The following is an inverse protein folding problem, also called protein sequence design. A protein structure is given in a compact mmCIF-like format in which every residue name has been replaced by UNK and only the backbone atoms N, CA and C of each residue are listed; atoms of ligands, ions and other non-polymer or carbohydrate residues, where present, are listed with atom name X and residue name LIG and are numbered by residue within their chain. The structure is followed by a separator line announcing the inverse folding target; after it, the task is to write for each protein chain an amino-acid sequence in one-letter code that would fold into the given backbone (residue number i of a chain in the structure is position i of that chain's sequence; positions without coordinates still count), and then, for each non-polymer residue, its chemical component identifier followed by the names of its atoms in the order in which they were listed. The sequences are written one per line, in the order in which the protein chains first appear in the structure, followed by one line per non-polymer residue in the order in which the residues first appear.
data_IF_365163678906
#
_entry.id   IF_365163678906
#
_cell.length_a   1.000
_cell.length_b   1.000
_cell.length_c   1.000
_cell.angle_alpha   90.00
_cell.angle_beta   90.00
_cell.angle_gamma   90.00
#
_symmetry.space_group_name_H-M   'P 1'
#
loop_
_entity.id
_entity.type
_entity.pdbx_description
1 polymer ?
#
# COMPACT_ATOMS: atom_id res chain seq x y z
N UNK A 1 33.18 -1.84 9.24
CA UNK A 1 32.35 -1.08 9.97
C UNK A 1 31.17 -1.24 10.26
N UNK A 2 30.45 -1.80 9.28
CA UNK A 2 28.98 -2.31 9.30
C UNK A 2 29.03 -3.42 9.87
N UNK A 3 29.83 -4.37 9.56
CA UNK A 3 29.79 -6.03 10.66
C UNK A 3 29.87 -5.80 12.24
N UNK A 4 30.68 -4.60 12.58
CA UNK A 4 30.64 -3.77 14.05
C UNK A 4 29.25 -3.65 14.78
N UNK A 5 28.62 -2.55 13.32
CA UNK A 5 27.07 -1.93 14.09
C UNK A 5 26.35 -2.96 14.10
N UNK A 6 26.17 -3.70 13.22
CA UNK A 6 24.76 -4.98 13.46
C UNK A 6 25.06 -5.99 14.26
N UNK A 7 26.34 -5.55 14.66
CA UNK A 7 26.69 -6.63 15.85
C UNK A 7 26.71 -6.42 17.33
N UNK A 8 26.54 -5.06 17.35
CA UNK A 8 26.26 -4.01 18.46
C UNK A 8 25.55 -4.45 20.30
N UNK A 9 24.18 -5.33 19.54
CA UNK A 9 23.60 -5.73 20.36
C UNK A 9 24.14 -7.25 21.12
N UNK A 10 25.26 -7.84 20.36
CA UNK A 10 25.44 -8.99 20.77
C UNK A 10 27.11 -8.72 21.59
N UNK A 11 27.60 -7.94 21.20
CA UNK A 11 29.00 -7.31 21.52
C UNK A 11 29.41 -6.18 22.06
N UNK A 12 29.70 -6.07 23.57
CA UNK A 12 29.94 -4.48 23.73
C UNK A 12 30.43 -3.71 22.94
N UNK A 13 30.19 -2.47 22.61
CA UNK A 13 30.67 -1.36 22.09
C UNK A 13 32.07 -1.44 22.30
N UNK A 14 32.86 -1.32 23.42
CA UNK A 14 34.11 -0.78 24.19
C UNK A 14 34.86 -2.02 23.22
N UNK A 15 34.93 -3.57 23.00
CA UNK A 15 35.08 -4.78 22.52
C UNK A 15 35.25 -4.49 20.89
N UNK A 16 33.95 -4.06 20.18
CA UNK A 16 34.06 -3.60 19.25
C UNK A 16 34.94 -2.80 18.55
N UNK A 17 35.14 -1.61 19.28
CA UNK A 17 36.09 -0.43 18.78
C UNK A 17 37.56 -0.53 18.83
N UNK A 18 38.05 -1.72 20.41
CA UNK A 18 39.14 -2.14 20.48
C UNK A 18 39.64 -2.73 19.04
N UNK A 19 39.06 -3.93 18.16
CA UNK A 19 38.88 -4.92 17.23
C UNK A 19 39.90 -3.80 16.22
N UNK A 20 41.31 -4.55 15.43
CA UNK A 20 41.51 -3.47 14.37
C UNK A 20 41.33 -4.26 13.22
N UNK A 21 41.38 -6.03 13.10
CA UNK A 21 41.58 -6.92 12.43
C UNK A 21 40.57 -7.82 12.22
N UNK A 22 40.44 -8.35 11.34
CA UNK A 22 38.93 -9.06 11.01
C UNK A 22 38.82 -10.41 11.76
N UNK A 23 39.90 -10.84 11.98
CA UNK A 23 40.07 -12.00 12.70
C UNK A 23 39.78 -12.02 14.10
N UNK A 24 40.26 -11.05 15.07
CA UNK A 24 40.05 -10.73 16.30
C UNK A 24 38.37 -10.29 16.35
N UNK A 25 37.45 -9.24 15.42
CA UNK A 25 35.98 -10.09 14.71
C UNK A 25 35.30 -11.28 15.28
N UNK A 26 36.00 -11.63 14.77
CA UNK A 26 35.28 -13.41 14.33
C UNK A 26 35.36 -13.92 15.58
N UNK A 27 36.47 -14.02 16.20
CA UNK A 27 36.77 -14.33 17.77
C UNK A 27 36.08 -14.11 19.18
N UNK A 28 35.74 -12.61 18.53
CA UNK A 28 34.73 -11.70 19.54
C UNK A 28 33.40 -12.18 19.45
N UNK A 29 32.80 -12.84 18.55
CA UNK A 29 31.68 -13.28 17.74
C UNK A 29 31.21 -14.51 18.15
N UNK A 30 32.83 -15.50 18.05
CA UNK A 30 32.95 -16.97 19.29
C UNK A 30 32.66 -16.60 20.37
N UNK A 31 33.48 -15.99 20.76
CA UNK A 31 33.14 -15.64 22.63
C UNK A 31 31.89 -15.60 23.03
N UNK A 32 31.40 -15.00 21.77
CA UNK A 32 29.66 -14.08 22.46
C UNK A 32 28.46 -15.79 22.15
N UNK A 33 29.09 -16.59 21.51
CA UNK A 33 28.49 -17.36 21.58
C UNK A 33 27.31 -17.47 20.11
N UNK A 34 27.99 -16.49 19.14
CA UNK A 34 27.38 -15.65 17.99
C UNK A 34 27.79 -16.74 16.72
N UNK A 35 29.17 -17.30 16.61
CA UNK A 35 29.08 -18.16 15.90
C UNK A 35 30.26 -19.29 16.19
N UNK A 36 29.47 -21.00 15.88
CA UNK A 36 30.44 -22.25 16.68
C UNK A 36 30.85 -22.47 14.98
N UNK A 37 31.56 -23.56 15.29
CA UNK A 37 31.96 -24.35 13.52
C UNK A 37 30.52 -25.33 13.27
N UNK A 38 29.69 -25.36 14.00
CA UNK A 38 27.77 -25.70 13.31
C UNK A 38 27.03 -24.71 13.18
N UNK A 39 27.04 -24.10 13.60
CA UNK A 39 26.39 -22.90 13.36
C UNK A 39 27.13 -21.58 12.80
N UNK A 40 26.82 -21.57 11.76
CA UNK A 40 27.33 -19.84 10.94
C UNK A 40 26.16 -18.88 10.89
N UNK A 41 24.70 -19.05 10.92
CA UNK A 41 23.52 -18.44 11.18
C UNK A 41 23.63 -17.09 11.37
N UNK A 42 24.50 -16.70 12.31
CA UNK A 42 24.57 -15.26 12.24
C UNK A 42 25.59 -14.41 11.63
N UNK A 43 26.83 -15.42 10.89
CA UNK A 43 27.58 -14.92 10.27
C UNK A 43 27.20 -14.71 8.88
N UNK A 44 26.17 -15.69 8.33
CA UNK A 44 24.99 -15.67 7.02
C UNK A 44 24.39 -14.37 7.11
N UNK A 45 23.77 -14.22 8.42
CA UNK A 45 22.88 -13.13 8.13
C UNK A 45 23.66 -12.03 8.10
N UNK A 46 24.73 -11.47 8.76
CA UNK A 46 25.71 -10.37 8.74
C UNK A 46 26.05 -10.77 7.23
N UNK A 47 26.44 -11.16 6.57
CA UNK A 47 26.89 -11.01 4.88
C UNK A 47 25.81 -10.98 4.33
N UNK A 48 24.41 -11.23 4.74
CA UNK A 48 23.58 -11.54 3.96
C UNK A 48 23.02 -9.90 3.54
N UNK A 49 22.78 -8.85 5.12
CA UNK A 49 22.40 -7.82 5.34
C UNK A 49 23.37 -6.64 5.17
N UNK A 50 24.60 -6.81 4.22
CA UNK A 50 25.76 -6.01 4.21
C UNK A 50 25.92 -6.41 2.55
N UNK A 51 24.98 -7.09 1.97
CA UNK A 51 25.19 -7.58 0.47
C UNK A 51 26.38 -8.46 -0.61
N UNK A 52 26.93 -8.78 0.61
CA UNK A 52 28.40 -9.48 0.61
C UNK A 52 27.82 -10.75 0.11
N UNK A 53 27.15 -10.92 -1.01
CA UNK A 53 26.45 -12.48 -1.51
C UNK A 53 28.07 -13.62 -1.85
N UNK A 54 28.89 -12.71 -2.57
CA UNK A 54 30.29 -13.53 -3.11
C UNK A 54 31.01 -14.01 -1.84
N UNK A 55 30.76 -13.40 -0.94
CA UNK A 55 31.76 -14.53 0.37
C UNK A 55 30.41 -15.14 0.91
N UNK A 56 29.16 -15.12 0.80
CA UNK A 56 27.76 -16.02 1.04
C UNK A 56 28.06 -17.35 0.38
N UNK A 57 28.40 -17.11 -1.00
CA UNK A 57 28.00 -18.18 -1.67
C UNK A 57 29.22 -19.13 -1.39
N UNK A 58 30.82 -17.83 -1.86
CA UNK A 58 31.92 -19.12 -2.10
C UNK A 58 32.73 -19.67 -0.50
N UNK A 59 31.96 -19.27 0.41
CA UNK A 59 32.79 -19.40 1.61
C UNK A 59 31.69 -20.40 2.70
N UNK A 60 30.24 -20.10 2.51
CA UNK A 60 28.87 -20.52 3.69
C UNK A 60 27.73 -21.40 2.62
N UNK A 61 28.26 -21.27 1.31
CA UNK A 61 27.73 -22.42 0.64
C UNK A 61 26.11 -22.06 0.60
N UNK A 62 25.74 -20.64 0.73
CA UNK A 62 24.55 -20.38 0.91
C UNK A 62 23.44 -19.29 -0.33
N UNK A 63 22.51 -19.21 -0.81
CA UNK A 63 22.44 -18.79 -1.56
C UNK A 63 21.47 -17.91 -1.16
N UNK A 64 20.80 -16.56 -1.84
CA UNK A 64 19.97 -15.25 -1.79
C UNK A 64 18.37 -15.85 -0.72
N UNK A 65 18.23 -16.64 -1.87
CA UNK A 65 17.00 -17.35 -1.73
C UNK A 65 16.51 -18.07 -0.85
N UNK A 66 17.82 -18.86 0.04
CA UNK A 66 17.78 -19.64 1.43
C UNK A 66 17.75 -18.20 2.96
N UNK A 67 18.86 -17.35 2.45
CA UNK A 67 18.83 -16.47 3.33
C UNK A 67 17.43 -15.83 3.56
N UNK A 68 16.81 -15.33 2.32
CA UNK A 68 15.61 -14.59 2.21
C UNK A 68 14.46 -15.66 2.89
N UNK A 69 14.37 -16.96 2.77
CA UNK A 69 13.66 -18.19 3.39
C UNK A 69 13.35 -18.22 4.91
N UNK A 70 15.01 -17.93 5.21
CA UNK A 70 15.17 -18.52 6.30
C UNK A 70 14.82 -17.86 7.19
N UNK A 71 15.38 -15.82 6.60
CA UNK A 71 15.15 -14.30 7.77
C UNK A 71 13.62 -14.23 7.48
N UNK A 72 12.97 -14.31 6.89
CA UNK A 72 10.89 -14.44 6.94
C UNK A 72 10.72 -15.24 7.80
N UNK A 73 11.46 -16.59 8.94
CA UNK A 73 10.75 -16.89 10.01
C UNK A 73 10.66 -16.50 11.13
N UNK A 74 10.13 -15.80 11.64
CA UNK A 74 9.81 -15.19 13.28
C UNK A 74 11.37 -15.47 14.23
N UNK A 75 11.83 -14.51 14.61
CA UNK A 75 12.96 -15.35 15.70
C UNK A 75 14.36 -15.63 15.42
N UNK A 76 14.15 -16.21 13.89
CA UNK A 76 15.32 -16.89 13.20
C UNK A 76 16.09 -15.40 12.58
N UNK A 77 16.03 -14.05 12.56
CA UNK A 77 16.92 -13.11 12.48
C UNK A 77 18.02 -12.95 13.41
N UNK A 78 18.90 -13.02 14.28
CA UNK A 78 19.28 -12.15 15.24
C UNK A 78 19.80 -10.85 15.17
N UNK A 79 20.03 -10.14 14.30
CA UNK A 79 20.06 -8.84 13.74
C UNK A 79 18.76 -8.18 13.85
N UNK A 80 18.48 -7.22 14.81
CA UNK A 80 17.12 -6.30 14.90
C UNK A 80 17.14 -5.71 13.69
N UNK A 81 15.19 -5.07 14.15
CA UNK A 81 14.96 -4.51 12.08
C UNK A 81 15.71 -3.16 12.84
N UNK A 82 15.50 -2.57 13.94
CA UNK A 82 15.88 -1.62 14.22
C UNK A 82 17.08 -1.21 13.65
N UNK A 83 18.31 -1.96 14.20
CA UNK A 83 19.75 -1.83 13.72
C UNK A 83 19.85 -2.52 12.15
N UNK A 84 19.28 -2.84 11.45
CA UNK A 84 19.55 -2.81 9.89
C UNK A 84 19.14 -1.56 8.77
N UNK A 85 17.36 -1.14 9.65
CA UNK A 85 17.28 0.14 9.38
C UNK A 85 18.08 1.01 9.67
N UNK A 86 18.83 1.39 10.54
CA UNK A 86 19.85 2.41 10.74
C UNK A 86 21.37 2.14 9.47
N UNK A 87 21.75 1.00 9.50
CA UNK A 87 22.54 0.26 8.63
C UNK A 87 22.03 0.88 7.44
N UNK A 88 21.01 0.12 6.66
CA UNK A 88 20.30 1.04 5.45
C UNK A 88 20.02 2.47 5.18
N UNK A 89 19.85 2.94 6.56
CA UNK A 89 20.01 4.89 5.92
C UNK A 89 21.64 4.86 5.73
N UNK A 90 22.22 4.31 6.62
CA UNK A 90 23.68 4.98 6.29
C UNK A 90 24.34 5.01 5.21
N UNK A 91 23.90 3.51 4.11
CA UNK A 91 24.21 3.27 2.76
C UNK A 91 23.78 4.29 1.78
N UNK A 92 22.40 4.47 2.18
CA UNK A 92 21.89 5.62 1.45
C UNK A 92 22.34 7.27 1.50
N UNK A 93 23.03 7.60 2.31
CA UNK A 93 23.13 8.80 3.23
C UNK A 93 24.52 9.58 2.16
N UNK A 94 24.22 10.11 1.17
CA UNK A 94 25.48 10.64 0.73
C UNK A 94 26.53 11.48 1.71
N UNK A 95 28.01 11.92 1.40
CA UNK A 95 28.92 12.85 1.85
C UNK A 95 28.15 14.00 1.81
N UNK A 96 27.57 14.66 1.45
CA UNK A 96 26.72 16.68 1.43
C UNK A 96 25.79 16.23 2.45
N UNK A 97 25.16 15.57 2.02
CA UNK A 97 23.72 14.90 3.57
C UNK A 97 24.64 14.73 4.19
N UNK A 98 25.68 14.15 4.70
CA UNK A 98 26.12 14.04 6.18
C UNK A 98 26.64 15.02 6.69
N UNK A 99 27.09 16.13 5.55
CA UNK A 99 27.13 17.00 6.10
C UNK A 99 26.15 18.14 6.61
N UNK A 100 24.72 18.21 6.38
CA UNK A 100 23.58 18.76 6.53
C UNK A 100 23.38 17.92 7.92
N UNK A 101 23.82 16.65 8.18
CA UNK A 101 23.30 15.92 9.27
C UNK A 101 24.27 16.48 10.38
N UNK A 102 25.47 16.32 9.98
CA UNK A 102 26.34 17.22 10.94
C UNK A 102 26.09 18.63 11.75
N UNK A 103 25.72 19.19 10.73
CA UNK A 103 25.25 20.75 10.86
C UNK A 103 23.97 20.74 11.70
N UNK A 104 22.92 20.04 11.48
CA UNK A 104 21.59 20.13 12.02
C UNK A 104 21.89 19.40 13.71
N UNK A 105 22.74 18.61 13.77
CA UNK A 105 23.15 17.56 15.02
C UNK A 105 23.81 18.51 15.81
N UNK A 106 24.38 19.77 15.50
CA UNK A 106 25.29 20.36 16.03
C UNK A 106 24.44 21.27 17.24
N UNK A 107 23.38 21.45 17.23
CA UNK A 107 22.40 21.58 18.49
C UNK A 107 22.14 20.53 19.87
N UNK A 108 22.56 19.47 18.98
CA UNK A 108 21.87 18.19 19.79
C UNK A 108 23.31 17.21 20.61
N UNK A 109 24.19 17.48 19.72
CA UNK A 109 25.47 17.10 19.76
C UNK A 109 26.71 17.86 19.86
N UNK A 110 27.37 17.18 21.00
CA UNK A 110 28.78 17.98 21.04
C UNK A 110 29.31 18.15 20.03
N UNK A 111 30.40 19.25 19.32
CA UNK A 111 30.90 19.68 18.24
C UNK A 111 31.89 18.72 18.04
N UNK A 112 32.78 18.04 19.55
CA UNK A 112 34.18 17.26 19.10
C UNK A 112 33.38 15.62 18.52
N UNK A 113 32.63 15.73 18.61
CA UNK A 113 31.99 14.10 18.14
C UNK A 113 31.70 14.06 17.33
N UNK A 114 31.22 15.21 16.20
CA UNK A 114 30.87 15.63 14.50
C UNK A 114 31.86 15.71 14.02
N UNK A 115 32.96 15.47 13.91
CA UNK A 115 34.13 15.78 13.31
C UNK A 115 34.13 15.45 11.93
N UNK A 116 35.43 15.69 10.88
CA UNK A 116 35.39 15.36 9.43
C UNK A 116 35.66 13.57 9.62
N UNK A 117 35.86 12.83 10.36
CA UNK A 117 36.35 11.29 9.99
C UNK A 117 35.06 10.68 10.67
N UNK A 118 33.86 11.13 11.40
CA UNK A 118 32.63 10.77 12.03
C UNK A 118 31.92 10.10 10.94
N UNK A 119 31.47 9.00 10.56
CA UNK A 119 30.58 8.38 9.35
C UNK A 119 29.21 8.66 10.27
N UNK A 120 28.24 7.95 9.25
CA UNK A 120 26.49 8.05 9.49
C UNK A 120 26.51 7.58 10.72
N UNK A 121 27.12 5.66 10.45
CA UNK A 121 26.86 5.06 11.75
C UNK A 121 27.61 5.41 13.14
N UNK A 122 28.75 6.34 13.17
CA UNK A 122 29.47 6.85 14.06
C UNK A 122 28.49 8.00 14.64
N UNK A 123 27.73 8.47 14.06
CA UNK A 123 26.26 9.53 14.40
C UNK A 123 25.45 8.92 15.28
N UNK A 124 25.00 7.95 14.64
CA UNK A 124 23.46 6.82 15.16
C UNK A 124 24.26 6.57 16.19
N UNK A 125 25.29 5.74 16.39
CA UNK A 125 25.43 5.10 17.88
C UNK A 125 25.89 6.59 19.33
N UNK A 126 26.50 7.45 18.68
CA UNK A 126 26.11 8.47 19.45
C UNK A 126 25.20 9.14 19.61
N UNK A 127 24.14 9.54 18.78
CA UNK A 127 22.51 9.54 19.23
C UNK A 127 22.03 8.32 20.30
N UNK A 128 22.53 7.33 19.80
CA UNK A 128 21.61 6.23 21.17
C UNK A 128 22.62 6.56 22.49
N UNK A 129 23.93 6.58 22.43
CA UNK A 129 24.49 6.86 24.04
C UNK A 129 24.01 8.02 24.70
N UNK A 130 23.48 8.72 24.16
CA UNK A 130 22.58 9.77 24.52
C UNK A 130 21.60 9.94 24.99
N UNK A 131 20.49 8.84 24.16
CA UNK A 131 19.43 8.50 24.31
C UNK A 131 18.29 9.24 23.49
N UNK A 132 18.84 10.02 22.37
CA UNK A 132 18.04 10.57 21.44
C UNK A 132 17.75 9.89 20.40
N UNK A 133 18.14 8.60 20.23
CA UNK A 133 17.67 7.51 19.33
C UNK A 133 17.69 6.40 19.87
N UNK A 134 16.81 5.87 19.68
CA UNK A 134 16.68 4.05 19.77
C UNK A 134 15.25 3.77 19.39
N UNK A 135 15.21 2.35 19.28
CA UNK A 135 13.88 1.34 18.59
C UNK A 135 12.62 2.44 18.65
N UNK A 136 12.26 2.86 19.84
CA UNK A 136 10.87 3.09 20.13
C UNK A 136 11.00 4.64 20.20
N UNK A 137 12.50 5.50 19.73
CA UNK A 137 12.05 6.87 19.40
C UNK A 137 12.74 7.10 18.14
N UNK A 138 12.49 7.39 17.16
CA UNK A 138 12.74 7.99 15.86
C UNK A 138 12.72 9.43 15.90
N UNK A 139 12.10 10.03 16.72
CA UNK A 139 11.52 11.48 16.54
C UNK A 139 12.60 12.60 16.01
N UNK A 140 13.79 12.37 16.28
CA UNK A 140 14.61 13.34 16.04
C UNK A 140 15.15 13.07 14.69
N UNK A 141 15.52 11.57 14.62
CA UNK A 141 16.18 10.90 13.19
C UNK A 141 14.74 11.72 12.10
N UNK A 142 13.78 11.71 11.89
CA UNK A 142 12.77 11.35 11.48
C UNK A 142 12.95 12.96 10.95
N UNK A 143 13.05 14.06 11.81
CA UNK A 143 13.05 15.24 11.38
C UNK A 143 14.29 15.69 10.40
N UNK A 144 15.65 15.18 10.95
CA UNK A 144 16.37 15.19 9.86
C UNK A 144 16.47 14.87 8.49
N UNK A 145 15.59 13.51 8.52
CA UNK A 145 15.42 12.95 7.35
C UNK A 145 14.80 14.04 6.54
N UNK A 146 13.41 14.61 7.28
CA UNK A 146 12.28 14.95 6.38
C UNK A 146 12.85 16.31 5.97
N UNK A 147 13.89 17.10 6.06
CA UNK A 147 14.46 18.25 6.28
C UNK A 147 15.74 18.16 5.24
N UNK A 148 16.54 17.03 5.04
CA UNK A 148 17.68 16.40 4.34
C UNK A 148 17.04 15.40 3.08
N UNK A 149 16.11 14.95 3.70
CA UNK A 149 15.89 13.45 2.33
C UNK A 149 14.62 12.75 2.37
N UNK A 150 13.51 13.10 1.42
CA UNK A 150 12.20 12.85 1.64
C UNK A 150 12.17 10.63 1.79
N UNK A 151 13.61 10.48 1.02
CA UNK A 151 13.25 8.98 0.89
C UNK A 151 13.60 8.40 1.89
N UNK A 152 14.75 9.06 2.50
CA UNK A 152 15.19 8.41 3.69
C UNK A 152 13.87 8.43 4.59
N UNK A 153 13.28 9.54 5.06
CA UNK A 153 12.02 9.32 5.76
C UNK A 153 10.97 8.44 5.44
N UNK A 154 10.89 8.07 4.48
CA UNK A 154 9.80 7.04 3.74
C UNK A 154 10.42 5.67 4.61
N UNK A 155 11.81 5.49 4.99
CA UNK A 155 12.24 4.30 5.12
C UNK A 155 11.98 3.78 6.53
N UNK A 156 12.28 4.82 7.66
CA UNK A 156 11.83 5.34 8.91
C UNK A 156 9.80 4.57 8.96
N UNK A 157 9.43 5.61 8.28
CA UNK A 157 7.71 5.18 8.16
C UNK A 157 7.35 3.91 7.92
N UNK A 158 8.18 3.22 6.63
CA UNK A 158 7.95 1.78 6.82
C UNK A 158 8.53 0.34 7.99
N UNK A 159 9.85 1.15 8.48
CA UNK A 159 10.01 0.26 9.42
C UNK A 159 9.16 0.33 10.62
N UNK A 160 8.44 1.86 11.02
CA UNK A 160 7.80 1.57 12.40
C UNK A 160 6.61 0.96 11.80
N UNK A 161 5.73 1.04 10.60
CA UNK A 161 4.51 0.25 10.28
C UNK A 161 4.82 -1.55 10.53
N UNK A 162 5.56 -2.02 10.49
CA UNK A 162 6.15 -3.24 10.36
C UNK A 162 5.96 -3.52 11.95
N UNK A 163 7.13 -2.66 12.82
CA UNK A 163 7.06 -2.88 14.72
C UNK A 163 5.80 -3.26 14.86
N UNK A 164 4.92 -2.29 14.47
CA UNK A 164 2.94 -2.69 14.95
C UNK A 164 2.52 -3.81 14.36
N UNK A 165 2.89 -4.14 13.14
CA UNK A 165 2.41 -5.67 13.10
C UNK A 165 3.17 -6.56 13.64
N UNK A 166 4.54 -6.85 14.63
CA UNK A 166 4.76 -7.67 15.17
C UNK A 166 4.22 -7.75 16.40
N UNK A 167 3.84 -6.74 17.06
CA UNK A 167 2.96 -7.02 18.76
C UNK A 167 1.50 -7.34 18.73
N UNK A 168 1.01 -7.07 17.30
CA UNK A 168 -0.29 -8.00 17.08
C UNK A 168 -0.74 -9.81 17.39
N UNK A 169 0.83 -10.16 16.79
CA UNK A 169 0.58 -11.80 16.65
C UNK A 169 1.07 -12.18 17.58
N UNK A 170 2.11 -11.28 18.65
CA UNK A 170 2.60 -11.87 19.98
C UNK A 170 0.99 -12.18 21.13
N UNK A 171 0.08 -11.05 21.17
CA UNK A 171 -1.07 -11.37 21.91
C UNK A 171 -2.15 -12.08 21.66
N UNK A 172 -1.90 -12.61 20.37
CA UNK A 172 -2.51 -13.62 19.96
C UNK A 172 -2.08 -15.53 20.81
N UNK A 173 -0.45 -15.51 21.26
CA UNK A 173 -0.24 -16.90 21.63
C UNK A 173 -0.22 -16.96 23.05
N UNK A 174 -0.57 -15.65 24.06
CA UNK A 174 -0.73 -15.80 25.68
C UNK A 174 -2.19 -16.14 25.74
N UNK A 175 -3.02 -16.45 24.82
CA UNK A 175 -4.45 -16.29 25.57
C UNK A 175 -4.83 -18.02 25.42
N UNK A 176 -3.40 -18.88 24.55
CA UNK A 176 -3.86 -20.10 24.23
C UNK A 176 -3.26 -21.45 25.18
N UNK A 177 -2.79 -21.01 26.63
CA UNK A 177 -2.69 -21.38 27.87
C UNK A 177 -3.56 -22.08 28.62
N UNK A 178 -4.10 -23.00 29.06
CA UNK A 178 -5.13 -23.53 30.14
C UNK A 178 -6.69 -23.85 30.08
N UNK A 179 -6.24 -25.53 29.97
CA UNK A 179 -6.84 -26.45 30.88
C UNK A 179 -6.84 -27.50 30.56
N UNK A 180 -6.89 -28.33 31.68
CA UNK A 180 -6.21 -29.81 31.97
C UNK A 180 -7.32 -30.79 31.21
N UNK A 181 -6.34 -32.31 31.18
CA UNK A 181 -7.46 -33.30 31.24
C UNK A 181 -6.57 -34.80 30.05
N UNK A 182 -6.04 -35.61 30.46
CA UNK A 182 -5.27 -36.67 30.22
C UNK A 182 -6.38 -37.80 30.58
N UNK A 183 -6.07 -39.25 30.43
CA UNK A 183 -4.88 -39.51 29.93
C UNK A 183 -4.78 -40.94 28.70
N UNK A 184 -3.88 -40.77 28.60
CA UNK A 184 -3.25 -42.53 28.12
C UNK A 184 -3.56 -43.46 26.99
N UNK A 185 -3.07 -43.44 25.90
CA UNK A 185 -2.22 -44.85 25.47
C UNK A 185 -1.06 -44.55 24.51
N UNK A 186 0.28 -44.75 25.01
CA UNK A 186 1.48 -45.25 24.24
C UNK A 186 1.71 -45.28 22.61
N UNK A 187 2.77 -44.36 22.45
CA UNK A 187 4.23 -44.61 21.77
C UNK A 187 4.08 -46.01 20.81
N UNK A 188 4.44 -45.79 19.66
CA UNK A 188 5.56 -46.38 18.82
C UNK A 188 5.82 -46.15 17.52
N UNK A 189 6.78 -45.23 17.20
CA UNK A 189 8.03 -45.06 16.19
C UNK A 189 8.49 -45.97 15.51
N UNK A 190 8.32 -45.95 14.48
CA UNK A 190 9.49 -46.31 13.42
C UNK A 190 9.08 -46.10 11.93
N UNK A 191 10.38 -44.70 10.85
CA UNK A 191 10.42 -44.48 10.15
C UNK A 191 10.50 -45.46 9.11
N UNK A 192 10.03 -45.22 7.75
CA UNK A 192 10.67 -45.41 6.42
C UNK A 192 10.14 -44.71 5.14
N UNK A 193 10.81 -43.39 4.64
CA UNK A 193 11.42 -43.14 3.75
C UNK A 193 10.20 -43.36 2.70
N UNK A 194 9.65 -42.59 1.85
CA UNK A 194 8.95 -42.20 0.32
C UNK A 194 9.08 -41.23 -0.10
N UNK A 195 9.72 -40.87 -1.00
CA UNK A 195 9.31 -39.50 -2.32
C UNK A 195 8.15 -38.48 -2.00
N UNK A 196 8.80 -37.25 -2.56
CA UNK A 196 8.02 -36.10 -2.50
C UNK A 196 6.36 -36.21 -3.14
N UNK A 197 5.46 -35.71 -2.34
CA UNK A 197 4.09 -35.88 -2.31
C UNK A 197 3.76 -35.10 -4.05
N UNK A 198 3.21 -35.58 -4.90
CA UNK A 198 2.71 -34.89 -6.16
C UNK A 198 1.64 -33.61 -5.96
N UNK A 199 1.40 -32.48 -6.58
CA UNK A 199 0.65 -31.53 -6.54
C UNK A 199 -1.02 -32.41 -6.53
N UNK A 200 -1.40 -31.82 -5.47
CA UNK A 200 -2.81 -32.90 -5.16
C UNK A 200 -3.80 -32.79 -6.22
N UNK A 201 -4.35 -33.67 -6.65
CA UNK A 201 -5.43 -33.02 -7.58
C UNK A 201 -6.85 -32.43 -7.58
N UNK A 202 -6.49 -31.43 -8.23
CA UNK A 202 -7.85 -30.33 -8.22
C UNK A 202 -8.66 -30.51 -8.79
N UNK A 203 -9.86 -31.11 -7.60
CA UNK A 203 -10.91 -31.88 -8.90
C UNK A 203 -11.64 -30.68 -9.72
N UNK A 204 -11.86 -30.65 -11.10
CA UNK A 204 -12.07 -29.93 -12.26
C UNK A 204 -13.55 -29.50 -12.03
N UNK A 205 -14.19 -29.91 -11.38
CA UNK A 205 -15.86 -30.52 -11.42
C UNK A 205 -16.53 -29.50 -10.10
N UNK A 206 -15.58 -28.18 -9.69
CA UNK A 206 -16.31 -26.94 -8.84
C UNK A 206 -15.81 -25.89 -9.42
N UNK A 207 -14.90 -25.44 -9.86
CA UNK A 207 -14.08 -23.98 -10.68
C UNK A 207 -15.12 -22.88 -11.02
N UNK A 208 -16.44 -23.23 -10.66
CA UNK A 208 -17.01 -21.88 -10.77
C UNK A 208 -16.87 -20.93 -9.83
N UNK A 209 -16.37 -19.57 -9.81
CA UNK A 209 -16.23 -18.57 -8.60
C UNK A 209 -17.44 -17.97 -7.85
N UNK A 210 -17.81 -17.83 -6.80
CA UNK A 210 -19.04 -17.74 -6.20
C UNK A 210 -19.56 -16.64 -6.37
N UNK A 211 -20.89 -16.26 -6.36
CA UNK A 211 -21.31 -14.72 -6.18
C UNK A 211 -21.61 -14.44 -5.71
N UNK A 212 -21.47 -12.88 -5.32
CA UNK A 212 -21.73 -12.73 -4.07
C UNK A 212 -23.09 -12.31 -4.02
N UNK A 213 -23.88 -12.33 -2.79
CA UNK A 213 -25.35 -12.37 -2.46
C UNK A 213 -25.90 -10.58 -2.50
N UNK A 214 -26.73 -10.43 -4.37
CA UNK A 214 -27.37 -9.53 -4.34
C UNK A 214 -28.83 -9.68 -4.92
N UNK A 215 -29.63 -9.62 -3.39
CA UNK A 215 -31.09 -10.27 -3.73
C UNK A 215 -31.59 -9.09 -2.85
N UNK A 216 -30.83 -8.59 -1.86
CA UNK A 216 -32.35 -7.25 -1.14
C UNK A 216 -32.78 -6.71 -1.92
N UNK A 217 -33.54 -5.94 -1.45
CA UNK A 217 -34.44 -4.92 -1.77
C UNK A 217 -34.75 -3.58 -0.41
N UNK A 218 -33.93 -2.36 -0.56
CA UNK A 218 -33.41 -2.06 -1.15
C UNK A 218 -31.72 -2.91 -1.19
N UNK A 219 -30.96 -3.11 -2.81
CA UNK A 219 -29.67 -3.95 -2.78
C UNK A 219 -28.64 -2.78 -1.81
N UNK A 220 -28.76 -1.96 -1.21
CA UNK A 220 -27.73 -1.20 -0.79
C UNK A 220 -27.83 0.72 -0.48
N UNK A 221 -27.28 1.15 -0.70
CA UNK A 221 -27.22 2.40 -0.64
C UNK A 221 -25.95 2.89 -1.86
N UNK A 222 -26.58 3.51 -2.72
CA UNK A 222 -25.57 4.56 -3.91
C UNK A 222 -25.03 6.09 -3.36
N UNK A 223 -24.35 6.27 -3.12
CA UNK A 223 -23.77 7.76 -2.34
C UNK A 223 -23.00 8.38 -3.66
N UNK A 224 -23.68 9.56 -4.00
CA UNK A 224 -22.89 10.58 -4.60
C UNK A 224 -22.43 11.71 -3.84
N UNK A 225 -21.62 11.56 -4.27
CA UNK A 225 -20.46 13.09 -3.95
C UNK A 225 -20.44 13.72 -5.34
N UNK A 226 -21.58 14.98 -5.33
CA UNK A 226 -21.22 15.96 -6.91
C UNK A 226 -20.59 17.10 -6.47
N UNK A 227 -19.61 17.82 -6.81
CA UNK A 227 -19.13 18.90 -6.43
C UNK A 227 -19.03 19.56 -7.92
N UNK A 228 -19.59 20.81 -8.29
CA UNK A 228 -19.65 21.34 -9.05
C UNK A 228 -19.04 22.65 -8.79
N UNK A 229 -19.29 23.66 -7.60
CA UNK A 229 -19.23 24.73 -7.84
C UNK A 229 -17.89 24.97 -6.98
N UNK A 230 -16.65 25.70 -7.17
CA UNK A 230 -15.41 25.42 -6.65
C UNK A 230 -14.86 27.33 -6.03
N UNK A 231 -16.07 28.16 -6.34
CA UNK A 231 -15.83 29.18 -5.84
C UNK A 231 -14.90 29.50 -4.16
N UNK A 232 -15.57 29.00 -3.20
CA UNK A 232 -14.66 29.01 -2.04
C UNK A 232 -13.25 28.51 -1.95
N UNK A 233 -12.95 27.63 -3.08
CA UNK A 233 -11.59 27.35 -3.46
C UNK A 233 -10.62 28.18 -4.13
N UNK A 234 -11.03 29.12 -5.45
CA UNK A 234 -10.71 30.21 -6.03
C UNK A 234 -10.62 31.65 -4.87
N UNK A 235 -11.53 31.41 -3.66
CA UNK A 235 -10.95 32.59 -2.71
C UNK A 235 -10.30 32.67 -1.73
N UNK A 236 -10.22 31.10 -1.19
CA UNK A 236 -9.41 30.71 -0.28
C UNK A 236 -7.80 30.61 -0.36
N UNK A 237 -6.99 30.00 -1.47
CA UNK A 237 -6.13 29.96 -2.11
C UNK A 237 -5.27 31.39 -2.68
N UNK A 238 -4.01 31.54 -1.71
CA UNK A 238 -3.32 32.29 -2.16
C UNK A 238 -2.48 32.00 -3.92
N UNK A 239 -1.93 31.19 -4.48
CA UNK A 239 -1.67 30.77 -5.36
C UNK A 239 -2.82 30.55 -6.52
N UNK A 240 -2.91 30.96 -7.87
CA UNK A 240 -3.79 30.29 -8.63
C UNK A 240 -3.70 29.08 -8.84
N UNK A 241 -4.16 27.98 -8.17
CA UNK A 241 -4.88 27.33 -8.24
C UNK A 241 -5.81 27.06 -9.38
N UNK A 242 -5.97 27.03 -10.90
CA UNK A 242 -7.13 26.91 -11.84
C UNK A 242 -7.93 25.95 -11.20
N UNK A 243 -8.78 26.26 -10.12
CA UNK A 243 -9.74 25.26 -9.84
C UNK A 243 -11.23 25.56 -10.72
N UNK A 244 -11.66 25.40 -11.79
CA UNK A 244 -12.66 25.86 -12.92
C UNK A 244 -13.70 24.75 -11.97
N UNK A 245 -14.94 25.65 -12.36
CA UNK A 245 -16.28 24.85 -11.91
C UNK A 245 -16.82 23.56 -13.16
N UNK A 246 -17.46 22.56 -12.21
CA UNK A 246 -17.20 21.16 -13.03
C UNK A 246 -18.22 21.11 -13.91
N UNK A 247 -18.96 22.18 -14.83
CA UNK A 247 -19.92 21.97 -16.14
C UNK A 247 -20.02 20.43 -16.61
N UNK A 248 -21.11 20.05 -16.72
CA UNK A 248 -21.65 18.97 -16.83
C UNK A 248 -21.39 17.48 -16.02
N UNK A 249 -20.98 18.12 -14.79
CA UNK A 249 -20.90 17.02 -13.59
C UNK A 249 -22.15 16.50 -13.36
N UNK A 250 -23.40 17.49 -13.29
CA UNK A 250 -24.84 16.94 -12.94
C UNK A 250 -25.40 16.05 -14.41
N UNK A 251 -24.81 15.81 -15.60
CA UNK A 251 -25.15 14.92 -16.61
C UNK A 251 -24.45 13.88 -15.95
N UNK A 252 -23.23 13.43 -15.39
CA UNK A 252 -23.24 12.54 -14.59
C UNK A 252 -23.91 11.61 -13.58
N UNK A 253 -24.05 13.01 -12.67
CA UNK A 253 -24.61 12.37 -11.24
C UNK A 253 -26.40 11.89 -11.44
N UNK A 254 -26.61 12.42 -13.31
CA UNK A 254 -28.02 11.99 -13.28
C UNK A 254 -27.72 10.90 -13.58
N UNK A 255 -26.87 10.26 -15.11
CA UNK A 255 -26.82 9.19 -15.14
C UNK A 255 -26.59 7.88 -14.09
N UNK A 256 -25.58 8.32 -13.28
CA UNK A 256 -25.26 7.52 -12.41
C UNK A 256 -26.43 7.44 -11.12
N UNK A 257 -27.22 8.27 -10.69
CA UNK A 257 -28.77 8.15 -9.66
C UNK A 257 -29.67 7.47 -11.29
N UNK A 258 -29.75 7.79 -12.30
CA UNK A 258 -30.83 6.50 -13.12
C UNK A 258 -30.34 5.32 -12.79
N UNK A 259 -29.09 4.88 -13.38
CA UNK A 259 -28.73 3.25 -13.49
C UNK A 259 -28.81 2.65 -12.45
N UNK A 260 -28.32 3.21 -11.37
CA UNK A 260 -27.95 2.76 -9.76
C UNK A 260 -29.73 2.89 -9.34
N UNK A 261 -30.46 3.39 -9.49
CA UNK A 261 -32.22 3.54 -9.06
C UNK A 261 -32.57 2.16 -10.05
N UNK A 262 -32.57 1.81 -11.02
CA UNK A 262 -32.58 0.88 -12.18
C UNK A 262 -32.18 -1.05 -11.45
N UNK A 263 -31.04 -0.20 -10.63
CA UNK A 263 -30.30 -1.95 -10.33
C UNK A 263 -31.01 -1.92 -8.74
N UNK A 264 -32.15 -1.21 -8.43
CA UNK A 264 -32.51 -1.13 -6.78
C UNK A 264 -31.99 -0.08 -6.01
N UNK A 265 -30.72 0.22 -5.82
CA UNK A 265 -30.17 0.76 -5.03
C UNK A 265 -30.96 2.32 -4.50
N UNK A 266 -30.83 2.38 -3.00
CA UNK A 266 -31.75 3.85 -2.57
C UNK A 266 -30.11 4.91 -2.96
N UNK A 267 -30.69 6.02 -3.54
CA UNK A 267 -29.64 7.07 -3.84
C UNK A 267 -29.86 7.81 -3.20
N UNK A 268 -28.10 8.42 -2.28
CA UNK A 268 -28.03 9.32 -1.68
C UNK A 268 -27.66 10.42 -2.21
N UNK A 269 -27.58 11.41 -2.83
CA UNK A 269 -27.27 12.66 -3.57
C UNK A 269 -26.72 13.70 -2.83
N UNK A 270 -25.20 14.38 -2.93
CA UNK A 270 -25.02 15.83 -2.28
C UNK A 270 -24.48 16.14 -3.08
N UNK A 271 -24.44 17.65 -3.03
CA UNK A 271 -24.01 18.53 -3.92
C UNK A 271 -23.03 19.67 -3.26
N UNK A 272 -21.80 20.04 -3.97
CA UNK A 272 -21.28 20.87 -3.58
C UNK A 272 -20.61 20.72 -2.05
N UNK A 273 -20.11 19.64 -1.55
CA UNK A 273 -19.96 19.66 -0.12
C UNK A 273 -18.34 19.76 0.10
N UNK A 274 -17.71 20.60 1.37
CA UNK A 274 -16.39 21.00 1.36
C UNK A 274 -15.81 20.01 1.62
N UNK A 275 -14.65 19.65 1.92
CA UNK A 275 -14.01 18.27 2.49
C UNK A 275 -14.07 18.28 4.26
N UNK A 276 -14.84 19.04 4.50
CA UNK A 276 -15.33 18.47 5.97
C UNK A 276 -16.68 18.00 6.48
N UNK A 277 -17.45 18.93 5.10
CA UNK A 277 -18.85 18.04 4.62
C UNK A 277 -19.16 16.65 4.32
N UNK A 278 -17.48 16.54 3.52
CA UNK A 278 -17.53 14.73 2.74
C UNK A 278 -17.45 13.92 3.97
N UNK A 279 -16.65 14.45 5.01
CA UNK A 279 -16.37 13.66 6.02
C UNK A 279 -17.22 13.31 6.81
N UNK A 280 -18.21 14.17 7.36
CA UNK A 280 -19.09 13.88 8.14
C UNK A 280 -20.41 13.42 7.24
N UNK A 281 -20.50 13.51 5.80
CA UNK A 281 -21.43 12.40 4.93
C UNK A 281 -21.04 11.24 5.23
N UNK A 282 -19.67 11.10 4.64
CA UNK A 282 -19.05 8.90 4.74
C UNK A 282 -19.05 8.63 6.09
N UNK A 283 -18.93 9.54 7.15
CA UNK A 283 -18.87 9.06 8.54
C UNK A 283 -20.78 8.76 8.66
N UNK A 284 -21.40 9.47 8.18
CA UNK A 284 -23.02 9.09 8.69
C UNK A 284 -23.65 7.79 7.99
N UNK A 285 -22.88 7.82 6.81
CA UNK A 285 -23.13 6.08 5.92
C UNK A 285 -22.27 5.04 6.46
N UNK A 286 -21.35 5.36 6.83
CA UNK A 286 -20.30 4.26 7.61
C UNK A 286 -21.47 3.84 8.97
N UNK A 287 -21.90 4.86 10.13
CA UNK A 287 -22.55 4.58 11.27
C UNK A 287 -23.90 3.88 10.86
N UNK A 288 -24.34 3.77 9.60
CA UNK A 288 -25.11 3.18 9.54
C UNK A 288 -25.64 1.63 9.58
N UNK A 289 -26.79 1.09 10.11
CA UNK A 289 -27.21 0.06 10.05
C UNK A 289 -27.19 -0.95 8.54
N UNK A 290 -26.06 -1.52 7.51
CA UNK A 290 -26.42 -2.22 6.56
C UNK A 290 -26.64 -3.68 6.62
N UNK A 291 -27.02 -4.31 7.60
CA UNK A 291 -27.64 -5.85 7.93
C UNK A 291 -28.07 -6.55 6.90
N UNK A 292 -29.22 -5.37 6.73
CA UNK A 292 -30.42 -5.72 5.60
C UNK A 292 -29.96 -5.35 4.03
N UNK A 293 -28.76 -4.48 3.94
CA UNK A 293 -28.25 -4.27 2.54
C UNK A 293 -27.03 -6.00 2.10
N UNK A 294 -26.82 -5.45 0.77
CA UNK A 294 -26.01 -6.19 0.31
C UNK A 294 -24.98 -5.92 -0.35
N UNK A 295 -24.97 -4.54 -0.59
CA UNK A 295 -23.69 -3.74 -1.43
C UNK A 295 -23.60 -2.32 -0.89
N UNK A 296 -22.58 -1.74 -0.84
CA UNK A 296 -22.56 -0.46 -0.45
C UNK A 296 -21.51 0.18 -2.45
N UNK A 297 -22.47 1.37 -2.54
CA UNK A 297 -21.99 2.20 -3.75
C UNK A 297 -21.40 3.60 -3.20
N UNK A 298 -20.17 3.94 -3.28
CA UNK A 298 -19.56 5.70 -3.27
C UNK A 298 -19.45 5.89 -4.88
N UNK A 299 -20.42 6.87 -5.43
CA UNK A 299 -19.27 7.68 -6.45
C UNK A 299 -19.17 9.12 -6.45
N UNK A 300 -18.01 9.31 -6.50
CA UNK A 300 -17.25 10.58 -6.07
C UNK A 300 -16.87 11.70 -7.43
N UNK A 301 -17.89 12.78 -7.57
CA UNK A 301 -17.48 13.56 -8.70
C UNK A 301 -16.65 14.94 -8.22
N UNK A 302 -15.75 14.60 -8.84
CA UNK A 302 -14.59 15.76 -7.77
C UNK A 302 -13.69 16.01 -9.18
N UNK A 303 -12.81 17.61 -8.25
CA UNK A 303 -11.30 17.50 -8.71
C UNK A 303 -10.49 16.93 -8.05
N UNK A 304 -9.32 16.32 -8.45
CA UNK A 304 -8.57 15.77 -7.65
C UNK A 304 -6.69 15.79 -8.37
N UNK A 305 -5.87 15.31 -7.15
CA UNK A 305 -4.25 14.72 -7.86
C UNK A 305 -4.30 13.33 -7.27
N UNK A 306 -2.76 13.28 -7.41
CA UNK A 306 -2.56 11.44 -7.04
C UNK A 306 -2.78 11.28 -5.71
N UNK A 307 -3.87 10.71 -5.28
CA UNK A 307 -4.45 9.98 -4.46
C UNK A 307 -5.38 10.88 -4.02
N UNK A 308 -5.87 11.84 -4.21
CA UNK A 308 -6.72 12.72 -3.65
C UNK A 308 -7.92 13.54 -4.15
N UNK A 309 -8.92 13.81 -3.38
CA UNK A 309 -10.21 14.74 -4.01
C UNK A 309 -10.23 15.77 -3.29
N UNK A 310 -10.69 16.66 -4.08
CA UNK A 310 -10.64 18.00 -2.99
C UNK A 310 -12.36 18.29 -2.75
N UNK A 311 -12.40 19.31 -1.86
CA UNK A 311 -14.00 19.90 -1.36
C UNK A 311 -14.06 20.89 -2.26
N UNK A 312 -15.29 21.23 -2.08
CA UNK A 312 -14.97 23.08 -2.59
C UNK A 312 -14.39 23.71 -2.36
N UNK A 313 -14.33 23.97 -0.58
CA UNK A 313 -13.43 24.61 -0.15
C UNK A 313 -11.92 24.59 -0.58
N UNK A 314 -11.28 23.55 -1.62
CA UNK A 314 -9.99 23.45 -1.56
C UNK A 314 -9.11 22.46 -1.11
N UNK A 315 -9.76 21.94 0.20
CA UNK A 315 -9.10 21.22 1.13
C UNK A 315 -8.88 19.85 0.33
N UNK A 316 -7.97 18.99 0.65
CA UNK A 316 -7.79 17.56 0.37
C UNK A 316 -8.24 16.64 1.00
N UNK A 317 -8.87 15.58 0.30
CA UNK A 317 -9.25 14.24 1.33
C UNK A 317 -8.53 13.39 0.54
N UNK A 318 -7.88 12.20 1.13
CA UNK A 318 -7.17 10.70 0.78
C UNK A 318 -8.33 10.04 0.46
N UNK A 319 -8.27 9.46 -0.76
CA UNK A 319 -9.00 8.74 -1.19
C UNK A 319 -9.10 7.78 -0.26
N UNK A 320 -7.90 7.03 0.29
CA UNK A 320 -8.02 6.07 1.37
C UNK A 320 -8.53 6.42 2.59
N UNK A 321 -8.77 7.67 3.09
CA UNK A 321 -9.60 8.11 4.32
C UNK A 321 -11.03 7.42 4.03
N UNK A 322 -11.40 7.92 2.35
CA UNK A 322 -12.80 7.53 2.56
C UNK A 322 -13.10 5.91 2.24
N UNK A 323 -12.34 4.96 1.82
CA UNK A 323 -12.62 4.01 1.75
C UNK A 323 -12.52 2.73 2.77
N UNK A 324 -11.10 3.76 3.57
CA UNK A 324 -10.82 2.67 5.09
C UNK A 324 -12.07 2.78 5.83
N UNK A 325 -12.94 3.59 5.47
CA UNK A 325 -13.76 4.01 6.66
C UNK A 325 -14.82 2.99 6.53
N UNK A 326 -14.94 2.09 5.33
CA UNK A 326 -16.06 1.18 5.27
C UNK A 326 -15.29 -0.36 5.22
N UNK A 327 -14.32 -0.63 5.89
CA UNK A 327 -13.53 -1.66 6.55
C UNK A 327 -14.26 -2.93 7.21
N UNK A 328 -14.06 -3.88 7.03
CA UNK A 328 -14.57 -4.56 8.06
C UNK A 328 -14.71 -4.25 9.53
N UNK A 329 -13.70 -3.50 10.02
CA UNK A 329 -13.41 -3.31 11.14
C UNK A 329 -14.42 -1.84 11.63
N UNK A 330 -14.41 -1.49 10.86
CA UNK A 330 -14.43 0.52 10.66
C UNK A 330 -16.30 0.31 10.20
N UNK A 331 -16.75 -0.80 9.72
CA UNK A 331 -18.00 -0.51 9.66
C UNK A 331 -18.66 -2.66 9.01
N UNK A 332 -18.78 -2.73 10.97
CA UNK A 332 -19.03 -4.54 10.60
C UNK A 332 -20.14 -4.95 9.88
N UNK A 333 -21.52 -4.37 9.76
CA UNK A 333 -22.41 -4.58 8.66
C UNK A 333 -22.36 -4.48 7.62
N UNK A 334 -21.09 -4.01 7.22
CA UNK A 334 -20.79 -4.45 5.28
C UNK A 334 -19.63 -5.06 5.18
N UNK A 335 -19.02 -6.10 6.24
CA UNK A 335 -18.35 -7.55 6.19
C UNK A 335 -18.52 -8.02 5.61
N UNK A 336 -17.81 -8.83 4.86
CA UNK A 336 -18.03 -9.72 3.69
C UNK A 336 -19.10 -9.23 2.46
N UNK A 337 -19.52 -8.13 2.48
CA UNK A 337 -20.35 -7.50 1.18
C UNK A 337 -19.35 -6.32 0.16
N UNK A 338 -19.94 -6.77 -0.95
CA UNK A 338 -19.04 -6.00 -1.58
C UNK A 338 -18.91 -4.05 -1.37
N UNK A 339 -17.95 -3.43 -1.63
CA UNK A 339 -18.13 -2.13 -1.56
C UNK A 339 -17.36 -1.07 -2.26
N UNK A 340 -18.08 -0.75 -3.51
CA UNK A 340 -17.45 -0.43 -4.80
C UNK A 340 -17.74 1.63 -4.44
N UNK A 341 -16.29 1.72 -5.22
CA UNK A 341 -16.22 2.90 -5.11
C UNK A 341 -15.71 3.54 -6.59
N UNK A 342 -16.42 4.78 -7.35
CA UNK A 342 -16.46 4.95 -8.32
C UNK A 342 -15.76 6.23 -8.04
N UNK A 343 -14.34 6.49 -8.95
CA UNK A 343 -14.25 7.79 -8.47
C UNK A 343 -13.62 8.79 -9.73
N UNK A 344 -14.07 9.79 -10.30
CA UNK A 344 -14.19 10.93 -11.47
C UNK A 344 -13.38 11.88 -10.71
N UNK A 345 -11.94 12.00 -10.99
CA UNK A 345 -11.46 12.60 -10.59
C UNK A 345 -10.02 12.84 -11.52
N UNK A 346 -8.99 13.87 -11.60
CA UNK A 346 -7.79 14.25 -12.20
C UNK A 346 -6.37 13.49 -10.67
N UNK A 347 -6.02 12.48 -11.40
CA UNK A 347 -4.82 12.25 -10.38
C UNK A 347 -3.47 12.60 -10.63
N UNK A 348 -3.20 13.85 -11.77
CA UNK A 348 -2.11 14.58 -11.77
C UNK A 348 -2.51 15.59 -13.35
N UNK A 349 -1.53 16.43 -13.93
CA UNK A 349 -1.62 17.15 -14.73
C UNK A 349 -1.08 17.05 -15.56
N UNK A 350 -0.44 15.72 -16.03
CA UNK A 350 -0.03 14.82 -17.16
C UNK A 350 -1.11 14.68 -18.40
N UNK A 351 -1.25 14.47 -19.43
CA UNK A 351 -1.89 14.45 -20.71
C UNK A 351 -1.19 13.38 -21.22
N UNK A 352 -2.18 11.95 -21.15
CA UNK A 352 -2.27 10.69 -21.80
C UNK A 352 -1.56 10.73 -23.05
N UNK A 353 -0.41 10.00 -23.54
CA UNK A 353 0.11 10.42 -25.08
C UNK A 353 -0.84 9.00 -25.92
N UNK A 354 -1.39 9.05 -27.28
CA UNK A 354 -1.65 7.80 -27.44
C UNK A 354 -0.47 7.24 -28.29
N UNK A 355 -0.19 6.15 -28.09
CA UNK A 355 0.34 4.75 -29.11
C UNK A 355 -0.07 4.63 -30.41
N UNK A 356 0.42 4.18 -31.72
CA UNK A 356 -0.24 4.23 -33.00
C UNK A 356 -0.11 2.67 -32.46
N UNK A 357 -1.00 1.99 -32.16
CA UNK A 357 -0.86 0.32 -32.29
C UNK A 357 -0.88 -0.20 -34.48
N UNK A 358 0.01 -0.45 -34.99
CA UNK A 358 0.11 -1.16 -35.97
C UNK A 358 -0.33 -2.60 -35.92
N UNK A 359 -1.10 -3.12 -36.16
CA UNK A 359 -1.46 -4.95 -36.35
C UNK A 359 -0.19 -5.36 -36.79
N UNK A 360 -0.09 -6.15 -36.45
CA UNK A 360 0.94 -7.75 -36.50
C UNK A 360 2.23 -6.94 -37.55
N UNK A 361 3.28 -7.10 -36.88
CA UNK A 361 5.00 -7.69 -37.42
C UNK A 361 5.86 -7.17 -36.27
N UNK A 362 6.90 -8.02 -35.64
CA UNK A 362 8.42 -7.28 -35.74
C UNK A 362 8.54 -7.05 -34.46
N UNK A 363 9.52 -8.33 -33.64
CA UNK A 363 9.87 -7.62 -32.27
C UNK A 363 10.92 -6.03 -32.49
N UNK A 364 10.76 -5.60 -31.45
CA UNK A 364 11.94 -4.93 -30.48
C UNK A 364 11.92 -4.20 -29.44
N UNK A 365 13.03 -5.03 -28.34
CA UNK A 365 13.59 -5.20 -26.78
C UNK A 365 13.22 -3.14 -26.66
N UNK A 366 12.88 -3.64 -25.59
CA UNK A 366 13.04 -1.89 -24.49
C UNK A 366 12.78 -2.01 -23.25
N UNK A 367 13.33 -2.72 -22.05
CA UNK A 367 13.14 -2.67 -20.65
C UNK A 367 12.76 -1.86 -20.13
N UNK A 368 11.64 -1.20 -19.74
CA UNK A 368 11.02 -0.49 -18.34
C UNK A 368 10.43 -0.91 -17.66
N UNK A 369 11.16 -1.97 -16.61
CA UNK A 369 10.42 -2.19 -15.23
C UNK A 369 10.30 -1.12 -14.46
N UNK A 370 9.06 -0.97 -14.28
CA UNK A 370 8.65 0.01 -13.53
C UNK A 370 7.21 -0.40 -12.62
N UNK A 371 7.78 -0.68 -11.49
CA UNK A 371 6.88 -1.58 -10.70
C UNK A 371 6.65 -0.50 -9.75
N UNK A 372 5.93 0.01 -9.52
CA UNK A 372 4.26 0.65 -8.79
C UNK A 372 3.41 0.62 -9.24
N UNK A 373 2.65 -0.86 -8.38
CA UNK A 373 1.29 -0.70 -8.78
C UNK A 373 1.14 -0.01 -7.70
N UNK A 374 -0.57 0.42 -7.60
CA UNK A 374 -1.36 0.37 -6.07
C UNK A 374 -1.57 -0.91 -6.52
N UNK A 375 -0.89 -1.57 -5.68
CA UNK A 375 -1.37 -2.86 -4.97
C UNK A 375 -1.86 -2.30 -3.46
N UNK A 376 -3.35 -2.39 -3.19
CA UNK A 376 -3.74 -2.22 -1.87
C UNK A 376 -2.93 -3.61 -1.06
N UNK A 377 -1.62 -2.82 -0.81
CA UNK A 377 -0.64 -3.57 0.33
C UNK A 377 -0.61 -3.81 1.52
N UNK A 378 -1.68 -4.53 1.77
CA UNK A 378 -2.65 -5.30 3.52
C UNK A 378 -3.87 -5.90 2.92
N UNK A 379 -4.10 -7.26 3.15
CA UNK A 379 -4.93 -7.58 3.46
C UNK A 379 -4.94 -9.01 5.17
N UNK A 380 -5.68 -8.85 6.20
CA UNK A 380 -6.96 -8.93 6.21
C UNK A 380 -8.22 -8.23 6.45
N UNK A 381 -8.23 -6.90 6.54
CA UNK A 381 -9.23 -6.12 6.88
C UNK A 381 -10.26 -5.51 5.72
N UNK A 382 -9.32 -5.20 4.91
CA UNK A 382 -9.60 -4.51 3.97
C UNK A 382 -10.55 -5.36 2.46
N UNK A 383 -11.02 -6.95 2.39
CA UNK A 383 -11.15 -7.79 1.53
C UNK A 383 -13.05 -7.02 1.19
N UNK A 384 -13.13 -7.88 0.03
CA UNK A 384 -14.17 -7.21 -0.62
C UNK A 384 -14.75 -5.67 -1.23
N UNK A 385 -13.62 -5.15 -1.44
CA UNK A 385 -13.81 -3.58 -2.46
C UNK A 385 -13.18 -3.96 -4.00
N UNK A 386 -14.25 -2.71 -4.05
CA UNK A 386 -13.49 -2.93 -5.85
C UNK A 386 -13.99 -0.88 -6.04
N UNK A 387 -12.33 -0.23 -6.32
CA UNK A 387 -12.06 1.19 -6.91
C UNK A 387 -11.92 1.29 -8.42
N UNK A 388 -12.72 2.42 -8.61
CA UNK A 388 -13.33 2.32 -9.84
C UNK A 388 -12.52 3.99 -10.30
N UNK A 389 -11.15 3.98 -10.80
CA UNK A 389 -10.37 5.08 -10.98
C UNK A 389 -10.88 5.70 -12.67
N UNK A 390 -11.42 6.81 -12.71
CA UNK A 390 -11.55 7.32 -13.98
C UNK A 390 -10.43 7.67 -14.79
N UNK A 391 -9.05 7.52 -14.11
CA UNK A 391 -7.82 7.53 -14.83
C UNK A 391 -6.43 6.89 -14.17
N UNK A 392 -5.43 7.33 -14.69
CA UNK A 392 -4.00 6.13 -14.58
C UNK A 392 -3.80 7.20 -13.18
N UNK A 393 -2.63 7.27 -12.44
CA UNK A 393 -1.69 8.04 -11.68
C UNK A 393 -1.08 8.91 -12.59
N UNK A 394 -1.07 10.34 -12.12
CA UNK A 394 -0.09 11.24 -12.54
C UNK A 394 -1.28 12.18 -14.47
N UNK A 395 -1.75 11.35 -14.57
CA UNK A 395 -2.51 11.84 -15.85
C UNK A 395 -3.88 11.87 -15.71
N UNK A 396 -4.60 13.31 -16.05
CA UNK A 396 -6.17 13.86 -16.31
C UNK A 396 -7.18 13.28 -17.02
N UNK A 397 -8.35 13.65 -16.47
CA UNK A 397 -9.49 12.90 -16.43
C UNK A 397 -10.36 13.94 -17.51
N UNK A 398 -10.91 13.54 -18.67
CA UNK A 398 -12.26 14.15 -19.57
C UNK A 398 -12.97 14.71 -18.98
N UNK A 399 -13.94 15.79 -19.02
CA UNK A 399 -15.30 16.02 -18.87
C UNK A 399 -15.84 17.17 -20.29
N UNK A 400 -16.84 16.87 -21.06
CA UNK A 400 -17.82 17.04 -21.45
C UNK A 400 -18.88 18.31 -20.69
N UNK A 401 -19.15 19.46 -20.85
CA UNK A 401 -20.16 20.32 -20.19
C UNK A 401 -21.29 19.88 -20.77
N UNK A 402 -21.45 19.29 -22.01
CA UNK A 402 -22.84 19.26 -22.34
C UNK A 402 -23.21 17.54 -22.10
N UNK A 403 -22.25 16.76 -22.30
CA UNK A 403 -22.20 15.19 -22.48
C UNK A 403 -21.71 14.39 -21.33
N UNK A 404 -20.96 15.30 -20.13
CA UNK A 404 -20.44 14.64 -18.87
C UNK A 404 -19.31 14.10 -19.19
N UNK A 405 -18.73 13.29 -18.17
CA UNK A 405 -17.17 12.74 -18.54
C UNK A 405 -17.22 11.37 -19.32
N UNK A 406 -15.97 11.07 -19.95
CA UNK A 406 -16.04 9.91 -20.42
C UNK A 406 -16.01 8.69 -19.58
N UNK A 407 -15.53 8.49 -18.75
CA UNK A 407 -15.70 7.85 -17.64
C UNK A 407 -17.16 7.54 -17.05
N UNK A 408 -17.85 8.12 -16.47
CA UNK A 408 -18.72 8.19 -15.62
C UNK A 408 -19.71 7.41 -16.88
N UNK A 409 -19.73 8.00 -18.12
CA UNK A 409 -20.74 8.20 -19.29
C UNK A 409 -20.81 6.43 -19.60
N UNK A 410 -19.54 6.30 -19.98
CA UNK A 410 -19.18 4.66 -20.49
C UNK A 410 -19.59 3.51 -19.23
N UNK A 411 -19.43 3.87 -18.18
CA UNK A 411 -19.51 3.05 -16.78
C UNK A 411 -21.41 3.04 -16.68
N UNK A 412 -22.30 3.92 -17.05
CA UNK A 412 -23.28 4.06 -16.78
C UNK A 412 -23.92 3.00 -17.76
N UNK A 413 -23.31 3.34 -19.20
CA UNK A 413 -23.69 2.70 -20.28
C UNK A 413 -23.76 1.25 -20.55
N UNK A 414 -22.47 0.73 -19.60
CA UNK A 414 -22.22 -0.39 -19.98
C UNK A 414 -22.96 -1.12 -18.51
N UNK A 415 -22.94 -0.82 -17.71
CA UNK A 415 -24.07 -0.89 -16.85
C UNK A 415 -25.21 -1.18 -17.34
N UNK A 416 -25.85 0.05 -18.31
CA UNK A 416 -27.00 -0.38 -18.63
C UNK A 416 -27.58 -1.68 -19.27
N UNK A 417 -26.43 -1.71 -19.95
CA UNK A 417 -26.40 -3.02 -21.50
C UNK A 417 -25.97 -3.84 -20.65
N UNK A 418 -25.28 -4.25 -20.05
CA UNK A 418 -24.54 -5.69 -19.27
C UNK A 418 -25.43 -6.17 -18.23
N UNK A 419 -25.50 -5.13 -17.29
CA UNK A 419 -26.18 -5.64 -15.74
C UNK A 419 -27.19 -6.84 -16.05
N UNK A 420 -28.46 -6.77 -17.21
CA UNK A 420 -29.83 -7.48 -17.81
C UNK A 420 -29.04 -8.64 -17.88
N UNK A 421 -27.86 -8.79 -18.74
CA UNK A 421 -27.23 -10.19 -19.30
C UNK A 421 -26.31 -10.90 -18.36
N UNK A 422 -26.16 -10.37 -16.98
CA UNK A 422 -25.77 -11.33 -15.81
C UNK A 422 -24.26 -10.83 -15.84
N UNK A 423 -23.37 -10.08 -16.34
CA UNK A 423 -22.12 -9.88 -16.53
C UNK A 423 -21.52 -9.50 -15.52
N UNK A 424 -20.72 -10.11 -14.98
CA UNK A 424 -20.18 -9.58 -13.35
C UNK A 424 -19.39 -8.04 -13.69
N UNK A 425 -19.19 -7.16 -12.84
CA UNK A 425 -18.59 -6.34 -12.78
C UNK A 425 -17.52 -5.75 -13.38
N UNK A 426 -16.58 -6.83 -13.25
CA UNK A 426 -14.74 -6.62 -13.35
C UNK A 426 -15.22 -6.83 -15.17
N UNK A 427 -16.00 -7.27 -15.92
CA UNK A 427 -15.91 -7.53 -17.22
C UNK A 427 -16.62 -6.37 -17.58
N UNK A 428 -17.25 -5.70 -17.15
CA UNK A 428 -18.23 -4.70 -17.57
C UNK A 428 -17.06 -3.61 -17.13
N UNK A 429 -16.46 -3.33 -16.36
CA UNK A 429 -15.31 -2.40 -16.39
C UNK A 429 -13.89 -2.50 -17.36
N UNK A 430 -13.86 -3.70 -17.89
CA UNK A 430 -12.84 -4.07 -18.76
C UNK A 430 -13.73 -3.01 -20.19
N UNK A 431 -15.04 -3.61 -20.27
CA UNK A 431 -15.46 -2.66 -21.86
C UNK A 431 -15.45 -1.06 -21.46
N UNK A 432 -15.36 -0.86 -20.51
CA UNK A 432 -15.29 1.05 -20.35
C UNK A 432 -13.85 1.09 -20.86
N UNK A 433 -12.96 0.42 -19.85
CA UNK A 433 -11.54 0.70 -20.37
C UNK A 433 -11.34 0.68 -21.85
N UNK A 434 -12.12 -0.21 -22.27
CA UNK A 434 -11.90 -0.06 -23.86
C UNK A 434 -12.40 0.81 -24.65
N UNK A 435 -13.61 1.44 -24.20
CA UNK A 435 -14.59 2.12 -25.14
C UNK A 435 -13.43 3.71 -24.42
N UNK A 436 -13.34 4.12 -23.39
CA UNK A 436 -12.62 4.95 -23.17
C UNK A 436 -11.19 5.35 -23.53
N UNK A 437 -10.62 4.43 -23.67
CA UNK A 437 -8.94 4.23 -24.50
C UNK A 437 -9.44 4.35 -25.75
N UNK A 438 -10.39 4.83 -26.57
CA UNK A 438 -10.63 5.02 -27.94
C UNK A 438 -11.26 6.12 -27.92
N UNK A 439 -11.64 6.99 -27.33
CA UNK A 439 -11.98 8.48 -27.26
C UNK A 439 -10.15 8.86 -27.07
N UNK A 440 -11.12 9.87 -28.11
CA UNK A 440 -9.68 11.16 -27.95
C UNK A 440 -9.56 12.66 -27.84
N UNK A 441 -9.02 13.58 -27.59
CA UNK A 441 -9.91 15.05 -27.46
C UNK A 441 -8.33 15.66 -28.52
N UNK A 442 -9.20 16.22 -29.54
CA UNK A 442 -8.43 17.01 -30.13
C UNK A 442 -8.21 18.69 -29.81
N UNK A 443 -6.89 19.22 -30.47
CA UNK A 443 -6.05 18.89 -31.22
C UNK A 443 -4.78 17.74 -31.04
N UNK A 444 -4.71 17.75 -29.82
CA UNK A 444 -3.86 17.24 -29.64
C UNK A 444 -4.00 15.40 -28.87
N UNK A 445 -4.80 15.05 -29.95
CA UNK A 445 -4.90 13.43 -29.87
C UNK A 445 -4.62 12.63 -28.26
N UNK A 446 -5.31 13.55 -27.16
CA UNK A 446 -4.67 12.85 -25.77
C UNK A 446 -5.99 12.07 -25.66
N UNK A 447 -5.07 11.09 -24.68
CA UNK A 447 -5.95 9.86 -24.45
C UNK A 447 -6.31 9.30 -22.70
N UNK A 448 -7.22 8.56 -22.19
CA UNK A 448 -7.82 8.51 -21.07
C UNK A 448 -7.78 7.19 -20.93
N UNK A 449 -6.90 6.67 -20.01
CA UNK A 449 -7.31 4.99 -19.21
C UNK A 449 -7.81 4.87 -18.30
N UNK A 450 -9.38 4.87 -18.23
CA UNK A 450 -9.31 4.46 -16.60
C UNK A 450 -8.80 3.18 -15.81
N UNK A 451 -8.26 2.72 -14.88
CA UNK A 451 -7.85 1.90 -14.05
C UNK A 451 -8.73 1.33 -12.90
N UNK A 452 -9.22 0.06 -12.76
CA UNK A 452 -9.99 -0.97 -11.67
C UNK A 452 -8.91 -1.00 -10.72
N UNK A 453 -8.97 -1.08 -9.34
CA UNK A 453 -8.04 -1.66 -8.56
C UNK A 453 -9.55 -3.00 -7.54
N UNK A 454 -9.00 -4.60 -6.78
CA UNK A 454 -10.10 -4.88 -6.37
C UNK A 454 -9.20 -5.88 -5.65
N UNK A 455 -10.33 -6.13 -4.27
CA UNK A 455 -9.71 -7.02 -3.34
C UNK A 455 -11.24 -7.98 -3.53
N UNK A 456 -11.88 -7.83 -4.17
CA UNK A 456 -13.19 -8.77 -4.12
C UNK A 456 -12.73 -10.19 -4.29
N UNK A 457 -13.42 -11.45 -3.71
CA UNK A 457 -13.31 -12.40 -2.83
C UNK A 457 -14.13 -13.06 -4.32
N UNK A 458 -15.72 -12.77 -4.60
CA UNK A 458 -16.62 -13.43 -5.42
C UNK A 458 -16.56 -12.51 -6.83
N UNK A 459 -17.83 -13.22 -7.72
CA UNK A 459 -17.83 -12.64 -8.53
C UNK A 459 -19.08 -11.46 -8.65
N UNK A 460 -19.16 -10.06 -8.77
CA UNK A 460 -20.40 -8.93 -8.01
C UNK A 460 -20.66 -8.69 -9.43
N UNK A 461 -22.22 -9.33 -9.59
CA UNK A 461 -23.01 -8.92 -10.78
C UNK A 461 -24.24 -7.81 -10.10
N UNK A 462 -24.69 -7.30 -10.49
CA UNK A 462 -25.92 -6.61 -10.35
C UNK A 462 -27.53 -7.18 -11.10
N UNK A 463 -28.10 -8.07 -10.37
CA UNK A 463 -29.66 -8.24 -11.69
C UNK A 463 -30.75 -7.04 -11.45
N UNK A 464 -31.20 -7.15 -12.41
CA UNK A 464 -32.08 -5.99 -12.49
C UNK A 464 -33.11 -6.74 -12.00
N UNK A 465 -33.59 -8.12 -11.82
CA UNK A 465 -34.77 -8.39 -11.72
C UNK A 465 -34.96 -8.50 -10.09
#
# INVERSE_FOLDING_TARGET
AALKFLSLEHVPVRKLEAIRKAQDFFEALQEKGMIEAGDLSFLKELLYRISRMDLLAAQLGSSREEMERELRIPGRARVSAYRYLLFQLSEDITEDELKSFKFLLGKELPKCRLNSRTTTLDIFIEMEKKGILGEDNLSILKNLCAEINISLLKRIEEYELNLFGEEEMLITEEQRGGSTGGPEAHAKWLASSVAPDSPGSWNESSQQLEVYKMTSRPRGVCLILNNHNFAKAREAMPEPKNMKDRNGTDVDAAALRRVFSKLHFTIAEYRDLTAEEIRKTVNIYRCEDHKDKDCFVCCILSHGKKGIIYGVDGQEIPIQELTTSFTGQNCRSLAGKPKVFFVQACQGDACQKGVTIETDSGEQDSSVETDARFQLDCIPSEADFLLGMATLQDYVSYRSPRQGTWYIQALCQHLEYSCPRGEDILTILTAVNQEVSRKSCKPNAEKQMPQPSFTLRKKLIFPVN
#
